data_IF_301838396971
#
_entry.id   IF_301838396971
#
_cell.length_a   1.000
_cell.length_b   1.000
_cell.length_c   1.000
_cell.angle_alpha   90.00
_cell.angle_beta   90.00
_cell.angle_gamma   90.00
#
_symmetry.space_group_name_H-M   'P 1'
#
loop_
_entity.id
_entity.type
_entity.pdbx_description
1 polymer ?
#
# COMPACT_ATOMS: atom_id res chain seq x y z
N UNK A 1 13.86 -32.04 -12.53
CA UNK A 1 12.64 -31.52 -12.21
C UNK A 1 12.47 -30.59 -12.40
N UNK A 2 10.81 -30.51 -12.98
CA UNK A 2 10.70 -28.83 -13.23
C UNK A 2 11.02 -27.81 -11.83
N UNK A 3 11.31 -27.25 -11.97
CA UNK A 3 11.66 -26.12 -10.98
C UNK A 3 9.98 -25.47 -10.97
N UNK A 4 9.91 -25.63 -9.56
CA UNK A 4 8.41 -24.67 -9.43
C UNK A 4 8.56 -23.12 -9.63
N UNK A 5 7.92 -22.51 -10.25
CA UNK A 5 8.34 -21.25 -10.35
C UNK A 5 7.33 -20.34 -9.67
N UNK A 6 7.70 -19.81 -8.78
CA UNK A 6 6.85 -18.66 -7.67
C UNK A 6 6.11 -18.03 -8.13
N UNK A 7 6.06 -17.45 -9.01
CA UNK A 7 5.21 -16.44 -9.90
C UNK A 7 3.73 -17.34 -9.94
N UNK A 8 4.13 -18.54 -10.66
CA UNK A 8 2.70 -19.30 -10.75
C UNK A 8 2.10 -19.72 -8.75
N UNK A 9 3.09 -20.12 -8.07
CA UNK A 9 2.58 -20.38 -6.65
C UNK A 9 1.75 -19.27 -6.12
N UNK A 10 2.54 -18.23 -6.24
CA UNK A 10 1.63 -16.40 -5.78
C UNK A 10 0.31 -16.61 -6.09
N UNK A 11 -0.15 -16.87 -7.91
CA UNK A 11 -0.95 -17.10 -8.22
C UNK A 11 -1.82 -18.26 -7.71
N UNK A 12 -1.84 -19.42 -7.78
CA UNK A 12 -2.76 -20.30 -7.24
C UNK A 12 -2.48 -20.34 -5.57
N UNK A 13 -1.87 -19.67 -4.73
CA UNK A 13 -2.21 -19.26 -3.51
C UNK A 13 -3.21 -18.23 -3.39
N UNK A 14 -3.33 -17.06 -4.10
CA UNK A 14 -4.24 -16.51 -4.86
C UNK A 14 -5.72 -16.98 -5.26
N UNK A 15 -5.65 -18.52 -5.69
CA UNK A 15 -7.33 -18.68 -6.00
C UNK A 15 -7.39 -19.27 -4.87
N UNK A 16 -6.32 -20.33 -4.14
CA UNK A 16 -7.28 -20.61 -2.77
C UNK A 16 -7.54 -19.95 -2.16
N UNK A 17 -7.35 -18.87 -1.57
CA UNK A 17 -7.45 -17.96 -0.82
C UNK A 17 -9.39 -17.60 -0.57
N UNK A 18 -9.71 -18.16 -1.80
CA UNK A 18 -11.45 -17.86 -1.82
C UNK A 18 -11.98 -19.38 -1.54
N UNK A 19 -11.12 -20.10 -1.48
CA UNK A 19 -11.79 -21.67 -1.22
C UNK A 19 -11.31 -22.23 -0.41
N UNK A 20 -10.29 -21.01 0.76
CA UNK A 20 -9.52 -21.72 1.92
C UNK A 20 -9.04 -22.96 1.48
N UNK A 21 -8.84 -23.61 0.46
CA UNK A 21 -8.41 -24.98 0.09
C UNK A 21 -6.30 -24.48 -0.36
N UNK A 22 -5.74 -25.07 0.62
CA UNK A 22 -4.55 -24.58 0.03
C UNK A 22 -3.39 -26.07 0.04
N UNK A 23 -3.98 -27.08 -0.46
CA UNK A 23 -3.34 -28.54 0.10
C UNK A 23 -2.53 -28.68 -1.17
N UNK A 24 -2.83 -28.14 -2.33
CA UNK A 24 -1.81 -28.17 -3.55
C UNK A 24 -0.69 -27.04 -3.19
N UNK A 25 -0.89 -25.59 -2.93
CA UNK A 25 -0.03 -24.65 -3.02
C UNK A 25 1.03 -24.74 -1.26
N UNK A 26 0.42 -25.85 -0.62
CA UNK A 26 1.12 -26.24 0.57
C UNK A 26 2.66 -27.26 -0.38
N UNK A 27 1.98 -28.14 -0.83
CA UNK A 27 2.97 -29.06 -2.06
C UNK A 27 3.86 -28.49 -2.15
N UNK A 28 3.42 -27.65 -3.34
CA UNK A 28 4.22 -26.75 -4.08
C UNK A 28 5.19 -26.04 -3.27
N UNK A 29 5.13 -25.50 -2.43
CA UNK A 29 5.58 -25.07 -1.30
C UNK A 29 6.79 -25.75 -0.94
N UNK A 30 6.32 -26.75 -0.16
CA UNK A 30 7.54 -27.89 0.15
C UNK A 30 8.23 -28.02 -0.83
N UNK A 31 8.18 -28.78 -1.84
CA UNK A 31 8.73 -28.96 -3.01
C UNK A 31 9.83 -27.76 -3.30
N UNK A 32 9.38 -26.21 -3.83
CA UNK A 32 10.28 -25.08 -3.87
C UNK A 32 10.75 -24.92 -3.10
N UNK A 33 11.07 -24.85 -1.64
CA UNK A 33 11.91 -25.09 -0.39
C UNK A 33 12.84 -26.25 -0.59
N UNK A 34 12.55 -27.44 -1.20
CA UNK A 34 13.83 -28.16 -1.49
C UNK A 34 15.32 -27.55 -2.76
N UNK A 35 14.91 -26.40 -3.36
CA UNK A 35 15.59 -26.02 -4.05
C UNK A 35 15.71 -24.73 -4.08
N UNK A 36 15.21 -24.09 -3.32
CA UNK A 36 15.09 -22.62 -3.08
C UNK A 36 16.36 -22.18 -1.90
N UNK A 37 17.01 -21.07 -2.09
CA UNK A 37 18.20 -20.77 -1.21
C UNK A 37 17.70 -19.49 -0.54
N UNK A 38 18.20 -19.15 0.72
CA UNK A 38 17.75 -18.02 1.87
C UNK A 38 18.17 -16.87 0.89
N UNK A 39 19.12 -16.61 -0.31
CA UNK A 39 19.03 -15.34 -0.72
C UNK A 39 18.53 -15.39 -2.00
N UNK A 40 17.61 -16.59 -1.92
CA UNK A 40 16.44 -15.93 -3.09
C UNK A 40 15.63 -14.88 -2.50
N UNK A 41 15.30 -14.16 -4.11
CA UNK A 41 13.96 -13.04 -3.74
C UNK A 41 12.77 -12.98 -3.06
N UNK A 42 12.72 -14.39 -3.61
CA UNK A 42 10.95 -14.70 -2.82
C UNK A 42 10.93 -15.54 -1.76
N UNK A 43 12.36 -15.59 -1.14
CA UNK A 43 12.25 -16.78 -0.14
C UNK A 43 11.00 -16.26 1.23
N UNK A 44 11.62 -14.37 1.51
CA UNK A 44 10.55 -13.96 2.75
C UNK A 44 9.43 -14.41 2.24
N UNK A 45 8.97 -14.18 1.35
CA UNK A 45 7.63 -14.20 0.18
C UNK A 45 6.80 -15.85 0.89
N UNK A 46 7.49 -16.79 0.49
CA UNK A 46 7.54 -18.21 0.39
C UNK A 46 7.68 -18.46 1.88
N UNK A 47 7.99 -17.89 3.15
CA UNK A 47 7.98 -18.61 4.58
C UNK A 47 6.85 -17.71 5.08
N UNK A 48 6.86 -16.90 4.18
CA UNK A 48 5.47 -15.59 4.97
C UNK A 48 4.07 -16.80 4.11
N UNK A 49 4.15 -17.54 3.15
CA UNK A 49 2.38 -17.72 2.56
C UNK A 49 2.41 -19.38 3.38
N UNK A 50 4.08 -20.09 3.64
CA UNK A 50 3.86 -21.11 4.56
C UNK A 50 3.51 -21.17 5.90
N UNK A 51 3.82 -19.76 6.40
CA UNK A 51 3.16 -19.42 7.90
C UNK A 51 1.81 -19.42 7.52
N UNK A 52 1.49 -18.82 6.96
CA UNK A 52 -0.22 -17.99 6.30
C UNK A 52 -1.27 -19.59 6.40
N UNK A 53 -0.82 -20.67 5.78
CA UNK A 53 -1.56 -21.65 5.05
C UNK A 53 -1.21 -22.29 6.42
N UNK A 54 -0.40 -22.58 6.97
CA UNK A 54 -0.57 -23.26 8.71
C UNK A 54 -1.90 -22.70 9.78
N UNK A 55 -1.32 -21.37 9.72
CA UNK A 55 -1.77 -20.81 10.69
C UNK A 55 -3.83 -20.94 10.28
N UNK A 56 -3.91 -20.48 8.95
CA UNK A 56 -5.22 -20.63 8.39
C UNK A 56 -5.49 -21.32 7.94
N UNK A 57 -5.28 -22.27 7.06
CA UNK A 57 -5.36 -23.55 6.28
C UNK A 57 -5.53 -25.06 7.40
N UNK A 58 -4.63 -25.03 8.16
CA UNK A 58 -4.36 -26.45 8.99
C UNK A 58 -4.27 -25.83 10.64
N UNK A 59 -5.10 -24.20 10.77
CA UNK A 59 -5.13 -24.13 12.19
C UNK A 59 -3.82 -24.50 13.52
N UNK A 60 -2.76 -24.40 12.55
CA UNK A 60 -1.42 -24.82 13.26
C UNK A 60 -0.44 -24.05 13.49
N UNK A 61 -1.11 -23.25 14.50
CA UNK A 61 -0.52 -22.10 14.72
C UNK A 61 1.05 -21.98 15.50
N UNK A 62 1.10 -22.90 15.84
CA UNK A 62 2.65 -22.75 16.50
C UNK A 62 3.68 -23.05 15.73
N UNK A 63 3.17 -23.59 14.26
CA UNK A 63 4.42 -24.32 12.94
C UNK A 63 4.31 -22.89 12.42
N UNK A 64 3.32 -22.24 12.05
CA UNK A 64 3.11 -20.91 11.69
C UNK A 64 4.12 -20.17 11.81
N UNK A 65 3.83 -20.10 13.06
CA UNK A 65 5.56 -18.66 14.30
C UNK A 65 6.44 -19.17 13.49
N UNK A 66 7.02 -20.51 14.03
CA UNK A 66 8.26 -20.89 13.23
C UNK A 66 8.71 -20.18 12.12
N UNK A 67 7.86 -20.13 10.96
CA UNK A 67 8.19 -19.50 9.37
C UNK A 67 8.49 -17.71 9.71
N UNK A 68 7.00 -17.78 10.56
CA UNK A 68 6.84 -15.80 10.50
C UNK A 68 8.17 -15.04 11.22
N UNK A 69 8.78 -16.10 12.41
CA UNK A 69 9.99 -15.29 13.25
C UNK A 69 11.19 -15.55 12.31
N UNK A 70 11.09 -16.22 10.47
CA UNK A 70 12.39 -16.14 9.87
C UNK A 70 11.84 -14.86 9.34
N UNK A 71 10.92 -14.38 9.06
CA UNK A 71 10.52 -13.07 7.63
C UNK A 71 10.95 -11.79 8.60
N UNK A 72 12.21 -11.07 7.66
CA UNK A 72 12.65 -9.89 8.11
C UNK A 72 11.40 -8.71 7.87
N UNK A 73 10.73 -8.87 6.90
CA UNK A 73 9.52 -7.92 6.18
C UNK A 73 8.43 -8.33 6.57
N UNK A 74 7.74 -9.10 7.70
CA UNK A 74 6.68 -9.66 7.83
C UNK A 74 5.51 -8.07 7.99
N UNK A 75 5.65 -7.53 8.46
CA UNK A 75 4.52 -6.82 8.62
C UNK A 75 3.74 -6.01 7.09
N UNK A 76 4.76 -5.40 5.91
CA UNK A 76 5.05 -5.48 4.82
C UNK A 76 4.24 -6.52 3.81
N UNK A 77 4.39 -7.76 4.57
CA UNK A 77 3.73 -8.80 3.53
C UNK A 77 1.91 -8.82 4.23
N UNK A 78 2.09 -8.72 5.87
CA UNK A 78 0.89 -8.80 5.89
C UNK A 78 -0.28 -7.82 5.49
N UNK A 79 0.22 -6.41 5.26
CA UNK A 79 -0.18 -5.19 5.06
C UNK A 79 -0.30 -5.63 3.43
N UNK A 80 1.00 -5.65 2.61
CA UNK A 80 0.72 -6.17 1.22
C UNK A 80 -1.13 -7.39 1.11
N UNK A 81 -0.44 -7.93 1.64
CA UNK A 81 -1.81 -9.59 1.41
C UNK A 81 -3.32 -8.28 1.88
N UNK A 82 -3.37 -7.42 3.19
CA UNK A 82 -4.00 -7.14 3.28
C UNK A 82 -5.09 -6.26 2.31
N UNK A 83 -4.31 -5.51 1.55
CA UNK A 83 -4.46 -4.57 0.12
C UNK A 83 -5.21 -5.58 -0.96
N UNK A 84 -4.72 -6.80 -1.13
CA UNK A 84 -5.07 -7.16 -2.08
C UNK A 84 -6.31 -8.12 -1.53
N UNK A 85 -6.76 -8.27 -0.91
CA UNK A 85 -7.62 -8.89 -0.42
C UNK A 85 -9.05 -7.76 0.44
N UNK A 86 -9.03 -6.50 -0.12
CA UNK A 86 -10.22 -5.39 0.44
C UNK A 86 -11.71 -6.02 -0.36
N UNK A 87 -11.09 -5.90 -1.54
CA UNK A 87 -12.14 -6.05 -2.45
C UNK A 87 -12.73 -7.48 -2.89
N UNK A 88 -12.31 -8.54 -2.26
CA UNK A 88 -12.29 -9.87 -2.54
C UNK A 88 -12.86 -10.58 -1.15
N UNK A 89 -12.19 -10.68 0.07
CA UNK A 89 -12.73 -11.35 1.39
C UNK A 89 -12.26 -10.30 2.60
N UNK A 90 -13.47 -9.04 2.72
CA UNK A 90 -12.59 -7.82 3.61
C UNK A 90 -12.55 -8.38 4.96
N UNK A 91 -13.49 -9.53 5.50
CA UNK A 91 -12.78 -9.87 6.82
C UNK A 91 -11.79 -10.52 6.56
N UNK A 92 -10.85 -11.15 5.72
CA UNK A 92 -9.57 -11.52 5.77
C UNK A 92 -8.79 -10.58 5.34
N UNK A 93 -9.10 -9.50 5.24
CA UNK A 93 -8.26 -8.14 4.98
C UNK A 93 -7.55 -7.33 6.18
N UNK A 94 -8.89 -7.34 7.16
CA UNK A 94 -8.93 -7.26 8.58
C UNK A 94 -8.05 -7.48 9.40
N UNK A 95 -8.42 -8.87 9.42
CA UNK A 95 -7.15 -10.07 9.97
C UNK A 95 -5.65 -9.58 9.83
N UNK A 96 -5.45 -9.56 8.48
CA UNK A 96 -4.37 -9.29 7.49
C UNK A 96 -3.71 -8.07 8.64
N UNK A 97 -4.88 -7.37 8.92
CA UNK A 97 -4.25 -5.63 8.95
C UNK A 97 -3.86 -5.68 10.63
N UNK A 98 -4.97 -6.65 11.25
CA UNK A 98 -4.90 -6.58 12.69
C UNK A 98 -3.08 -7.02 13.17
N UNK A 99 -2.73 -8.12 12.19
CA UNK A 99 -1.05 -8.57 12.31
C UNK A 99 -0.09 -7.75 12.39
N UNK A 100 -0.42 -6.70 11.44
CA UNK A 100 0.31 -5.43 11.52
C UNK A 100 1.04 -4.58 12.96
N UNK A 101 2.15 -4.56 13.05
CA UNK A 101 2.31 -4.51 14.51
C UNK A 101 3.47 -2.91 14.32
N UNK A 102 3.51 -2.09 12.88
CA UNK A 102 4.11 -0.88 12.69
C UNK A 102 3.30 0.44 12.98
N UNK A 103 3.91 1.23 14.14
CA UNK A 103 3.20 2.12 14.21
C UNK A 103 3.29 3.20 12.75
N UNK A 104 4.21 3.14 11.80
CA UNK A 104 4.54 4.22 10.74
C UNK A 104 3.66 3.65 9.65
N UNK A 105 2.72 3.15 9.64
CA UNK A 105 1.67 2.95 8.92
C UNK A 105 0.54 3.03 9.07
N UNK A 106 0.23 3.42 10.67
CA UNK A 106 -1.25 3.61 11.19
C UNK A 106 -2.18 4.64 10.44
N UNK A 107 -1.80 5.68 9.71
CA UNK A 107 -3.16 5.82 8.79
C UNK A 107 -3.60 5.43 8.22
N UNK A 108 -2.78 4.79 7.40
CA UNK A 108 -3.32 4.33 6.08
C UNK A 108 -4.28 2.51 6.73
N UNK A 109 -3.35 1.80 7.47
CA UNK A 109 -4.04 0.94 8.33
C UNK A 109 -5.04 1.09 8.23
N UNK A 110 -5.64 1.93 9.45
CA UNK A 110 -7.17 2.82 9.80
C UNK A 110 -8.13 2.73 8.64
N UNK A 111 -7.26 3.74 7.02
CA UNK A 111 -8.01 4.47 6.10
C UNK A 111 -8.33 2.52 5.66
N UNK A 112 -7.52 1.96 5.11
CA UNK A 112 -8.00 0.35 4.74
C UNK A 112 -8.84 -0.14 6.02
N UNK A 113 -8.44 -0.46 6.73
CA UNK A 113 -9.54 -1.15 8.25
C UNK A 113 -11.03 -0.76 7.81
N UNK A 114 -11.10 0.87 7.75
CA UNK A 114 -12.44 1.78 7.57
C UNK A 114 -13.07 1.20 6.17
N UNK A 115 -12.25 1.26 5.09
CA UNK A 115 -12.75 0.56 3.67
C UNK A 115 -13.42 -0.58 3.91
N UNK A 116 -13.02 -1.52 4.44
CA UNK A 116 -13.12 -2.81 4.54
C UNK A 116 -14.66 -3.01 5.14
N UNK A 117 -14.68 -2.41 6.38
CA UNK A 117 -16.11 -1.97 7.43
C UNK A 117 -17.04 -1.61 6.39
N UNK A 118 -16.47 -0.53 5.30
CA UNK A 118 -17.72 0.34 4.46
C UNK A 118 -17.95 -0.82 3.37
N UNK A 119 -17.34 -1.42 2.87
CA UNK A 119 -17.81 -2.39 2.00
C UNK A 119 -18.50 -3.46 2.50
N UNK A 120 -18.58 -3.96 4.10
CA UNK A 120 -18.80 -4.70 4.76
C UNK A 120 -20.54 -4.17 5.17
N UNK A 121 -20.82 -2.83 5.24
CA UNK A 121 -21.77 -1.93 5.50
C UNK A 121 -21.85 -1.87 6.94
N UNK A 122 -20.67 -1.82 7.92
CA UNK A 122 -21.39 -1.87 9.08
C UNK A 122 -20.32 -0.17 8.85
N UNK A 123 -21.50 0.64 8.70
CA UNK A 123 -21.43 2.24 8.98
C UNK A 123 -20.30 2.61 10.06
N UNK A 124 -20.77 2.19 10.95
CA UNK A 124 -19.96 2.57 12.68
C UNK A 124 -18.77 2.78 12.94
N UNK A 125 -18.44 1.02 12.51
CA UNK A 125 -17.06 0.93 12.33
C UNK A 125 -16.17 1.71 11.37
N UNK A 126 -16.61 1.53 10.28
CA UNK A 126 -16.22 2.36 9.11
C UNK A 126 -16.08 3.55 9.42
N UNK A 127 -16.69 4.52 10.70
CA UNK A 127 -16.21 5.74 10.71
C UNK A 127 -15.39 5.90 11.98
N UNK A 128 -15.54 5.00 12.65
CA UNK A 128 -14.82 4.51 14.13
C UNK A 128 -13.82 4.98 13.49
N UNK A 129 -12.78 3.96 12.13
CA UNK A 129 -11.13 3.87 11.70
C UNK A 129 -11.35 5.04 11.19
N UNK A 130 -11.84 5.78 10.38
CA UNK A 130 -11.60 6.91 9.42
C UNK A 130 -11.36 7.81 10.26
N UNK A 131 -12.25 8.26 11.49
CA UNK A 131 -11.64 9.22 12.83
C UNK A 131 -10.32 9.02 13.67
N UNK A 132 -9.91 7.96 13.38
CA UNK A 132 -8.48 7.52 13.84
C UNK A 132 -7.19 7.71 12.93
N UNK A 133 -7.69 8.50 12.08
CA UNK A 133 -6.51 8.56 10.96
C UNK A 133 -6.50 10.58 11.52
N UNK A 134 -5.29 10.60 11.50
CA UNK A 134 -4.85 11.70 12.21
C UNK A 134 -4.28 12.74 11.07
N UNK A 135 -5.66 13.54 10.41
CA UNK A 135 -5.56 14.64 9.46
C UNK A 135 -4.43 15.24 9.63
N UNK A 136 -3.70 15.56 10.12
CA UNK A 136 -2.87 16.63 10.36
C UNK A 136 -1.41 15.86 9.79
N UNK A 137 -1.04 14.57 10.20
CA UNK A 137 -0.39 13.24 9.11
C UNK A 137 -0.64 13.73 8.14
N UNK A 138 -2.06 13.05 7.55
CA UNK A 138 -2.03 13.16 6.06
C UNK A 138 -1.64 14.42 5.17
N UNK A 139 -2.28 15.14 5.90
CA UNK A 139 -2.19 16.67 5.59
C UNK A 139 -0.94 16.62 4.83
N UNK A 140 0.23 16.91 5.77
CA UNK A 140 1.76 17.05 5.95
C UNK A 140 2.22 16.05 5.07
N UNK A 141 2.00 14.86 4.81
CA UNK A 141 2.62 13.76 3.88
C UNK A 141 2.03 14.12 2.86
N UNK A 142 0.46 14.84 2.34
CA UNK A 142 -0.36 14.69 1.14
C UNK A 142 0.77 16.37 0.68
N UNK A 143 0.97 17.17 1.66
CA UNK A 143 1.64 18.48 1.45
C UNK A 143 3.05 18.06 1.11
N UNK A 144 3.51 17.11 1.33
CA UNK A 144 5.28 16.63 0.63
C UNK A 144 5.20 16.46 -0.77
N UNK A 145 3.96 15.77 -1.37
CA UNK A 145 3.88 15.98 -2.37
C UNK A 145 4.27 16.59 -3.40
N UNK A 146 5.30 17.04 -3.71
CA UNK A 146 5.77 17.99 -4.48
C UNK A 146 4.24 18.78 -5.42
N UNK A 147 3.71 17.58 -6.26
CA UNK A 147 2.71 17.89 -7.21
C UNK A 147 1.34 18.20 -6.98
N UNK A 148 1.09 17.95 -5.58
CA UNK A 148 0.05 18.56 -5.00
C UNK A 148 0.50 20.16 -3.61
N UNK A 149 1.54 20.04 -3.61
CA UNK A 149 2.09 21.04 -3.15
C UNK A 149 2.14 22.21 -4.59
N UNK A 150 2.64 22.45 -5.13
CA UNK A 150 2.23 23.20 -6.26
C UNK A 150 1.18 23.48 -7.11
N UNK A 151 0.33 22.37 -7.05
CA UNK A 151 -1.33 22.76 -6.96
C UNK A 151 -1.94 23.40 -6.38
N UNK A 152 -1.58 23.17 -5.12
CA UNK A 152 -2.17 24.15 -3.95
C UNK A 152 -1.69 25.75 -4.23
N UNK A 153 -0.43 25.26 -4.25
CA UNK A 153 0.58 27.10 -4.28
C UNK A 153 0.15 27.54 -5.08
N UNK A 154 -0.52 27.06 -6.71
CA UNK A 154 -1.19 27.84 -7.81
C UNK A 154 -2.04 28.30 -7.57
N UNK A 155 -2.87 27.60 -6.97
CA UNK A 155 -4.31 27.62 -6.61
C UNK A 155 -4.73 29.40 -5.85
N UNK A 156 -3.87 29.14 -4.59
CA UNK A 156 -3.68 30.31 -3.59
C UNK A 156 -3.11 31.69 -4.62
N UNK A 157 -2.13 31.10 -5.50
CA UNK A 157 -1.79 32.52 -6.39
C UNK A 157 -3.21 33.21 -7.53
N UNK A 158 -3.69 31.89 -7.98
CA UNK A 158 -4.74 32.61 -8.86
C UNK A 158 -5.85 33.07 -7.65
N UNK A 159 -6.26 32.92 -6.32
CA UNK A 159 -7.35 33.23 -5.70
C UNK A 159 -6.53 34.46 -5.38
N UNK A 160 -5.48 34.60 -5.07
CA UNK A 160 -4.80 36.11 -4.96
C UNK A 160 -4.95 37.17 -6.07
N UNK A 161 -4.45 36.70 -7.06
CA UNK A 161 -4.87 37.22 -8.44
C UNK A 161 -6.23 37.72 -9.02
N UNK A 162 -6.88 37.00 -8.50
CA UNK A 162 -8.24 37.21 -8.48
C UNK A 162 -8.68 38.85 -7.59
N UNK A 163 -8.21 38.57 -6.31
CA UNK A 163 -8.53 39.54 -5.31
C UNK A 163 -8.16 40.73 -5.53
N UNK A 164 -7.00 40.64 -6.61
CA UNK A 164 -6.18 41.93 -6.74
C UNK A 164 -6.80 42.69 -7.89
N UNK A 165 -6.94 41.64 -8.87
CA UNK A 165 -7.88 42.30 -9.65
C UNK A 165 -9.38 42.94 -9.32
N UNK A 166 -9.92 42.49 -8.64
CA UNK A 166 -10.85 43.29 -8.35
C UNK A 166 -10.74 44.42 -7.31
N UNK A 167 -9.29 44.86 -6.94
CA UNK A 167 -9.20 45.74 -6.00
C UNK A 167 -8.55 46.91 -6.94
N UNK A 168 -8.43 46.48 -8.51
CA UNK A 168 -8.00 47.60 -9.59
C UNK A 168 -6.40 47.41 -10.01
N UNK A 169 -5.84 46.72 -9.24
CA UNK A 169 -4.50 46.00 -9.60
C UNK A 169 -4.52 44.78 -10.69
N UNK A 170 -4.49 45.11 -11.78
CA UNK A 170 -4.32 44.08 -13.04
C UNK A 170 -2.72 43.71 -13.10
N UNK A 171 -2.54 44.77 -13.28
CA UNK A 171 -0.51 44.28 -13.74
C UNK A 171 -0.22 43.62 -12.85
N UNK A 172 -0.35 43.58 -11.45
CA UNK A 172 0.07 42.48 -10.14
C UNK A 172 -0.81 41.12 -10.45
N UNK A 173 -1.80 41.28 -11.01
CA UNK A 173 -2.12 40.04 -11.17
C UNK A 173 -1.99 39.45 -12.21
N UNK A 174 -1.41 39.80 -13.30
CA UNK A 174 -0.52 39.34 -14.47
C UNK A 174 0.59 38.43 -13.92
N UNK A 175 1.14 39.36 -13.22
CA UNK A 175 2.81 38.58 -12.27
C UNK A 175 2.71 37.89 -11.33
N UNK A 176 1.48 37.51 -10.78
CA UNK A 176 1.95 36.54 -10.15
C UNK A 176 0.95 35.40 -10.36
N UNK A 177 0.37 35.12 -11.44
CA UNK A 177 -0.27 34.26 -12.31
C UNK A 177 1.07 33.40 -13.32
N UNK A 178 1.83 34.37 -13.88
CA UNK A 178 2.93 34.17 -15.15
C UNK A 178 4.08 33.21 -13.79
N UNK A 179 4.46 33.96 -12.61
CA UNK A 179 5.52 33.11 -11.77
C UNK A 179 4.98 31.83 -11.20
N UNK A 180 3.20 31.85 -10.66
CA UNK A 180 2.84 30.61 -10.80
C UNK A 180 3.06 29.58 -11.56
N UNK A 181 2.79 30.27 -12.57
CA UNK A 181 2.87 28.67 -13.78
C UNK A 181 3.92 28.50 -14.18
N UNK A 182 5.41 29.23 -14.59
CA UNK A 182 6.64 28.87 -14.59
C UNK A 182 7.19 28.05 -13.29
N UNK A 183 6.89 28.44 -11.78
CA UNK A 183 7.27 27.67 -11.07
C UNK A 183 6.93 26.24 -10.53
N UNK A 184 5.78 26.15 -10.93
CA UNK A 184 4.99 24.32 -11.27
C UNK A 184 5.61 23.85 -12.64
N UNK A 185 5.39 24.50 -13.35
CA UNK A 185 5.84 23.96 -14.76
C UNK A 185 7.48 23.29 -14.53
N UNK A 186 8.26 24.22 -13.64
CA UNK A 186 9.71 23.61 -13.97
C UNK A 186 9.60 22.81 -12.64
N UNK A 187 8.87 22.34 -11.44
CA UNK A 187 8.93 21.57 -10.36
C UNK A 187 8.17 20.09 -11.26
N UNK A 188 7.17 19.97 -11.72
CA UNK A 188 6.39 19.33 -12.73
C UNK A 188 7.75 18.64 -13.77
N UNK A 189 8.36 19.47 -13.90
CA UNK A 189 9.28 18.74 -15.43
C UNK A 189 10.49 17.97 -14.71
N UNK A 190 10.73 18.54 -13.37
CA UNK A 190 11.91 17.69 -12.67
C UNK A 190 11.38 16.68 -12.38
N UNK A 191 9.94 16.46 -11.24
CA UNK A 191 9.25 15.64 -10.96
C UNK A 191 9.61 14.66 -12.00
N UNK A 192 8.48 14.70 -13.22
CA UNK A 192 8.61 13.91 -14.45
C UNK A 192 10.11 12.98 -14.98
N UNK A 193 11.20 13.95 -14.59
CA UNK A 193 12.53 13.45 -14.82
C UNK A 193 12.60 12.12 -14.18
N UNK A 194 12.34 12.77 -12.11
CA UNK A 194 12.98 11.83 -11.76
C UNK A 194 11.83 10.65 -11.13
N UNK A 195 10.43 10.51 -11.34
CA UNK A 195 9.38 9.79 -11.74
C UNK A 195 9.54 8.84 -12.57
N UNK A 196 10.14 9.09 -13.86
CA UNK A 196 10.56 7.90 -14.93
C UNK A 196 11.65 7.08 -14.93
N UNK A 197 11.78 6.11 -13.55
CA UNK A 197 12.50 4.80 -13.64
C UNK A 197 11.85 3.85 -14.29
N UNK A 198 12.05 3.35 -15.10
CA UNK A 198 11.68 2.13 -15.11
C UNK A 198 10.85 1.60 -14.82
N UNK A 199 10.09 0.89 -14.45
CA UNK A 199 9.42 0.33 -12.76
C UNK A 199 9.91 -1.45 -13.17
N UNK A 200 11.07 -1.72 -12.79
CA UNK A 200 10.62 -3.24 -12.34
C UNK A 200 10.56 -3.29 -11.03
N UNK A 201 8.96 -3.88 -10.88
CA UNK A 201 8.35 -3.83 -9.55
C UNK A 201 8.77 -4.68 -8.36
N UNK A 202 10.09 -5.45 -8.80
CA UNK A 202 10.80 -6.15 -7.21
C UNK A 202 12.59 -5.98 -7.48
N UNK A 203 13.02 -5.36 -6.47
CA UNK A 203 14.06 -5.32 -6.08
C UNK A 203 13.75 -4.26 -4.60
N UNK A 204 13.56 -5.08 -3.03
CA UNK A 204 14.33 -4.51 -1.97
C UNK A 204 13.73 -5.91 -1.41
#
# INVERSE_FOLDING_TARGET
MNKIDFKKLDQDFKKSLKSNDFQQVLADLDEWFKTAKKEDLNYNSALFLKGYILEFGNKDIENANIYYEQVKTIDNLWFTLGNELIGQSPEKAILCYSKVKKDIVQNNLNFNIGLCYEILKDTNKSNEYFNKINKETVFRETMQNPLIFSLVMFLIACIFAVCKAKQGWLIASCVVGAFGIMATWTEFKTYMKISNPKTKFWRS
#
